data_IF_749374077201
#
_entry.id   IF_749374077201
#
_cell.length_a   1.000
_cell.length_b   1.000
_cell.length_c   1.000
_cell.angle_alpha   90.00
_cell.angle_beta   90.00
_cell.angle_gamma   90.00
#
_symmetry.space_group_name_H-M   'P 1'
#
loop_
_entity.id
_entity.type
_entity.pdbx_description
1 polymer ?
#
# COMPACT_ATOMS: atom_id res chain seq x y z
N UNK A 1 -32.24 -23.78 -31.36
CA UNK A 1 -31.28 -23.08 -31.14
C UNK A 1 -31.06 -22.45 -30.00
N UNK A 2 -29.53 -23.54 -29.07
CA UNK A 2 -29.57 -23.13 -27.53
C UNK A 2 -29.27 -22.02 -27.46
N UNK A 3 -29.20 -20.96 -26.85
CA UNK A 3 -28.54 -19.83 -25.94
C UNK A 3 -27.71 -20.51 -24.99
N UNK A 4 -27.23 -19.32 -24.84
CA UNK A 4 -26.08 -19.12 -23.53
C UNK A 4 -27.12 -19.19 -22.39
N UNK A 5 -27.94 -18.73 -22.10
CA UNK A 5 -28.76 -17.96 -21.24
C UNK A 5 -29.74 -19.74 -20.90
N UNK A 6 -30.06 -20.38 -21.91
CA UNK A 6 -30.91 -21.63 -21.85
C UNK A 6 -29.96 -22.58 -21.23
N UNK A 7 -28.57 -22.48 -21.14
CA UNK A 7 -27.58 -23.62 -20.90
C UNK A 7 -27.15 -23.41 -18.99
N UNK A 8 -27.54 -22.12 -19.00
CA UNK A 8 -27.05 -21.48 -17.69
C UNK A 8 -28.33 -21.76 -16.54
N UNK A 9 -29.72 -21.70 -17.36
CA UNK A 9 -31.23 -21.93 -16.93
C UNK A 9 -30.76 -23.05 -16.54
N UNK A 10 -30.33 -24.47 -17.55
CA UNK A 10 -30.39 -25.79 -17.54
C UNK A 10 -29.26 -26.13 -16.24
N UNK A 11 -28.31 -25.16 -16.21
CA UNK A 11 -27.15 -25.89 -15.08
C UNK A 11 -26.79 -25.03 -13.92
N UNK A 12 -28.19 -24.15 -14.13
CA UNK A 12 -27.77 -23.03 -12.50
C UNK A 12 -26.48 -22.27 -12.46
N UNK A 13 -25.58 -22.68 -12.18
CA UNK A 13 -24.28 -22.37 -12.12
C UNK A 13 -23.33 -22.76 -12.94
N UNK A 14 -22.87 -22.34 -13.69
CA UNK A 14 -21.90 -23.15 -14.99
C UNK A 14 -20.52 -21.95 -14.92
N UNK A 15 -19.60 -22.55 -14.95
CA UNK A 15 -18.27 -21.72 -15.49
C UNK A 15 -18.23 -21.54 -17.32
N UNK A 16 -17.80 -20.55 -17.88
CA UNK A 16 -17.49 -20.32 -19.02
C UNK A 16 -17.03 -21.47 -20.01
N UNK A 17 -16.06 -22.62 -19.41
CA UNK A 17 -15.77 -23.66 -20.07
C UNK A 17 -16.96 -24.59 -20.39
N UNK A 18 -17.20 -24.76 -19.40
CA UNK A 18 -18.86 -26.04 -19.33
C UNK A 18 -19.83 -25.37 -20.40
N UNK A 19 -19.95 -23.76 -20.13
CA UNK A 19 -20.90 -23.28 -21.58
C UNK A 19 -20.55 -23.68 -22.51
N UNK A 20 -19.31 -23.25 -23.06
CA UNK A 20 -18.71 -23.88 -24.44
C UNK A 20 -18.31 -24.92 -25.16
N UNK A 21 -18.31 -25.81 -23.97
CA UNK A 21 -18.73 -27.08 -23.74
C UNK A 21 -19.87 -27.80 -24.78
N UNK A 22 -20.92 -27.02 -23.93
CA UNK A 22 -22.59 -27.30 -23.95
C UNK A 22 -22.64 -27.07 -25.93
N UNK A 23 -22.59 -25.76 -25.76
CA UNK A 23 -22.58 -25.06 -27.26
C UNK A 23 -21.67 -25.08 -28.58
N UNK A 24 -20.69 -26.17 -28.13
CA UNK A 24 -19.63 -26.37 -29.26
C UNK A 24 -18.85 -25.30 -29.60
N UNK A 25 -18.99 -24.14 -28.85
CA UNK A 25 -18.16 -22.96 -29.02
C UNK A 25 -16.95 -22.73 -28.13
N UNK A 26 -16.16 -21.88 -28.84
CA UNK A 26 -14.12 -21.52 -28.52
C UNK A 26 -14.93 -20.81 -26.68
N UNK A 27 -14.20 -21.25 -25.80
CA UNK A 27 -14.27 -20.48 -24.48
C UNK A 27 -13.71 -18.96 -24.89
N UNK A 28 -13.21 -18.54 -25.52
CA UNK A 28 -12.88 -17.35 -25.56
C UNK A 28 -14.64 -16.69 -25.82
N UNK A 29 -14.81 -17.22 -27.21
CA UNK A 29 -16.23 -16.63 -27.79
C UNK A 29 -17.55 -16.50 -26.55
N UNK A 30 -17.64 -18.16 -25.63
CA UNK A 30 -18.53 -17.73 -24.77
C UNK A 30 -18.35 -16.92 -23.89
N UNK A 31 -17.23 -16.74 -23.12
CA UNK A 31 -17.18 -15.74 -22.72
C UNK A 31 -17.54 -14.19 -23.35
N UNK A 32 -16.84 -13.81 -24.18
CA UNK A 32 -17.45 -12.47 -24.97
C UNK A 32 -19.19 -12.68 -24.63
N UNK A 33 -20.27 -14.07 -25.57
CA UNK A 33 -20.97 -13.57 -25.10
C UNK A 33 -21.99 -13.05 -24.09
N UNK A 34 -21.45 -14.16 -22.81
CA UNK A 34 -21.66 -13.95 -21.73
C UNK A 34 -21.73 -12.49 -21.06
N UNK A 35 -20.30 -11.95 -21.37
CA UNK A 35 -20.29 -10.47 -20.80
C UNK A 35 -21.17 -9.77 -21.73
N UNK A 36 -21.59 -9.82 -22.89
CA UNK A 36 -22.85 -9.11 -23.43
C UNK A 36 -24.02 -9.29 -22.98
N UNK A 37 -24.38 -10.51 -22.54
CA UNK A 37 -25.87 -11.05 -21.67
C UNK A 37 -25.37 -10.29 -20.73
N UNK A 38 -24.52 -10.18 -19.67
CA UNK A 38 -24.69 -9.45 -18.72
C UNK A 38 -24.61 -7.87 -18.94
N UNK A 39 -24.18 -7.25 -19.75
CA UNK A 39 -24.37 -5.94 -20.45
C UNK A 39 -25.94 -5.74 -19.96
N UNK A 40 -27.04 -6.90 -20.79
CA UNK A 40 -27.96 -6.91 -21.05
C UNK A 40 -29.03 -7.13 -19.63
N UNK A 41 -28.25 -7.23 -18.51
CA UNK A 41 -28.66 -7.77 -17.41
C UNK A 41 -29.33 -9.11 -17.41
N UNK A 42 -29.29 -9.98 -18.06
CA UNK A 42 -29.72 -11.01 -18.09
C UNK A 42 -28.79 -12.37 -17.33
N UNK A 43 -27.50 -12.34 -17.44
CA UNK A 43 -26.40 -12.98 -16.64
C UNK A 43 -25.53 -12.06 -15.79
N UNK A 44 -25.43 -12.76 -14.78
CA UNK A 44 -24.28 -12.19 -13.41
C UNK A 44 -23.20 -13.30 -13.43
N UNK A 45 -22.09 -13.08 -13.36
CA UNK A 45 -20.93 -13.49 -12.56
C UNK A 45 -20.48 -13.86 -11.04
N UNK A 46 -21.05 -14.40 -10.11
CA UNK A 46 -20.85 -14.78 -9.10
C UNK A 46 -20.25 -15.95 -8.81
N UNK A 47 -19.44 -15.88 -7.64
CA UNK A 47 -18.63 -16.89 -7.05
C UNK A 47 -18.00 -17.77 -7.87
N UNK A 48 -17.26 -17.38 -8.80
CA UNK A 48 -16.41 -17.87 -10.00
C UNK A 48 -17.53 -18.82 -11.02
N UNK A 49 -18.39 -18.90 -11.15
CA UNK A 49 -19.54 -19.42 -12.14
C UNK A 49 -20.73 -18.04 -12.49
N UNK A 50 -21.28 -18.26 -13.69
CA UNK A 50 -22.30 -17.39 -14.72
C UNK A 50 -23.87 -18.07 -14.07
N UNK A 51 -24.45 -17.20 -13.62
CA UNK A 51 -25.84 -17.51 -13.10
C UNK A 51 -26.59 -16.89 -13.96
N UNK A 52 -27.81 -17.19 -14.45
CA UNK A 52 -28.94 -16.55 -15.12
C UNK A 52 -29.83 -14.92 -13.75
N UNK A 53 -29.52 -13.64 -14.05
CA UNK A 53 -29.94 -13.01 -13.10
C UNK A 53 -31.74 -12.59 -13.78
N UNK A 54 -32.64 -13.43 -13.20
CA UNK A 54 -34.31 -13.46 -13.16
C UNK A 54 -34.90 -14.32 -13.10
N UNK A 55 -34.91 -15.77 -13.08
CA UNK A 55 -35.64 -16.84 -12.65
C UNK A 55 -35.90 -16.97 -11.07
N UNK A 56 -37.20 -16.60 -11.11
CA UNK A 56 -37.32 -17.22 -9.58
C UNK A 56 -37.71 -18.86 -9.25
N UNK A 57 -37.00 -19.46 -8.45
CA UNK A 57 -37.01 -20.61 -8.46
C UNK A 57 -36.22 -20.61 -6.71
N UNK A 58 -36.13 -19.92 -5.62
CA UNK A 58 -36.13 -20.40 -4.59
C UNK A 58 -34.57 -21.48 -3.83
N UNK A 59 -33.47 -20.69 -3.90
CA UNK A 59 -32.32 -20.43 -2.96
C UNK A 59 -31.85 -19.30 -2.49
N UNK A 60 -31.90 -18.43 -1.47
CA UNK A 60 -31.69 -17.55 -0.88
C UNK A 60 -29.91 -17.68 -0.13
N UNK A 61 -29.17 -16.69 -1.79
CA UNK A 61 -28.34 -16.19 -0.26
C UNK A 61 -27.86 -14.85 -0.81
N UNK A 62 -28.07 -13.93 0.24
CA UNK A 62 -28.08 -12.75 0.01
C UNK A 62 -26.52 -11.99 0.00
N UNK A 63 -26.02 -10.84 -1.00
CA UNK A 63 -25.16 -10.22 -0.72
C UNK A 63 -25.49 -9.18 -2.39
N UNK A 64 -25.81 -7.73 -1.75
CA UNK A 64 -25.65 -6.60 -2.40
C UNK A 64 -24.16 -6.96 -2.41
N UNK A 65 -23.61 -5.93 -3.62
CA UNK A 65 -23.87 -4.84 -4.61
C UNK A 65 -22.58 -4.35 -5.33
N UNK A 66 -22.69 -3.58 -5.98
CA UNK A 66 -22.99 -2.33 -7.10
C UNK A 66 -23.65 -2.00 -8.45
N UNK A 67 -24.51 -1.64 -9.12
CA UNK A 67 -24.60 -1.13 -10.30
C UNK A 67 -25.71 0.07 -9.86
N UNK A 68 -24.48 1.20 -10.91
CA UNK A 68 -25.36 2.92 -10.45
C UNK A 68 -26.67 2.75 -11.64
N UNK A 69 -27.32 4.10 -11.14
CA UNK A 69 -28.40 4.61 -12.14
C UNK A 69 -29.63 5.06 -10.73
N UNK A 70 -29.70 6.50 -10.60
CA UNK A 70 -30.27 7.56 -10.93
C UNK A 70 -31.74 7.69 -11.34
N UNK A 71 -32.69 8.51 -10.01
CA UNK A 71 -33.39 9.60 -9.93
C UNK A 71 -34.27 9.73 -8.39
N UNK A 72 -34.01 10.45 -7.65
CA UNK A 72 -34.71 11.50 -7.01
C UNK A 72 -35.74 11.33 -6.13
N UNK A 73 -35.93 11.95 -4.52
CA UNK A 73 -36.54 12.36 -3.82
C UNK A 73 -37.59 11.55 -2.95
N UNK A 74 -37.59 11.61 -1.55
CA UNK A 74 -37.63 12.69 -1.23
C UNK A 74 -37.26 12.02 0.84
N UNK A 75 -37.11 13.31 1.40
CA UNK A 75 -37.04 13.45 2.72
C UNK A 75 -35.46 13.36 3.91
N UNK A 76 -35.10 13.99 4.61
CA UNK A 76 -34.26 14.34 5.39
C UNK A 76 -34.00 13.91 6.64
N UNK A 77 -33.21 13.46 7.17
CA UNK A 77 -32.71 13.91 8.99
C UNK A 77 -31.40 12.95 9.14
N UNK A 78 -30.48 13.88 9.79
CA UNK A 78 -29.25 13.45 10.20
C UNK A 78 -28.51 12.49 10.18
N UNK A 79 -27.78 12.02 9.20
CA UNK A 79 -26.56 11.55 9.66
C UNK A 79 -25.32 11.45 8.71
N UNK A 80 -23.83 11.77 9.37
CA UNK A 80 -22.86 12.32 8.56
C UNK A 80 -22.50 11.03 7.75
N UNK A 81 -23.29 11.79 6.29
CA UNK A 81 -22.41 11.20 5.16
C UNK A 81 -21.23 10.53 5.21
N UNK A 82 -21.16 9.03 5.50
CA UNK A 82 -20.30 8.18 5.42
C UNK A 82 -19.60 8.26 3.40
N UNK A 83 -18.15 9.10 3.11
CA UNK A 83 -18.00 9.67 2.05
C UNK A 83 -17.22 8.27 1.48
N UNK A 84 -17.65 7.70 0.84
CA UNK A 84 -17.59 6.34 -0.19
C UNK A 84 -15.95 7.17 -0.80
N UNK A 85 -15.06 6.37 -0.42
CA UNK A 85 -13.71 6.02 -0.81
C UNK A 85 -13.47 6.19 -2.81
N UNK A 86 -13.23 7.20 -2.80
CA UNK A 86 -13.12 7.65 -4.21
C UNK A 86 -12.30 9.01 -4.92
N UNK A 87 -12.85 9.95 -3.82
CA UNK A 87 -12.65 11.58 -4.01
C UNK A 87 -11.16 11.24 -4.03
N UNK A 88 -10.51 11.83 -4.56
CA UNK A 88 -9.42 12.89 -4.63
C UNK A 88 -9.43 13.80 -3.79
N UNK A 89 -9.04 13.23 -2.60
CA UNK A 89 -9.30 14.22 -1.11
C UNK A 89 -8.20 15.14 -1.53
N UNK A 90 -7.81 16.47 -1.52
CA UNK A 90 -6.83 17.32 -1.58
C UNK A 90 -5.75 16.77 -0.83
N UNK A 91 -4.07 16.76 -1.07
CA UNK A 91 -3.00 16.64 -0.14
C UNK A 91 -3.36 17.27 1.20
N UNK A 92 -3.68 16.00 2.19
CA UNK A 92 -3.83 16.84 3.31
C UNK A 92 -2.75 17.76 3.69
N UNK A 93 -2.65 19.32 3.34
CA UNK A 93 -1.52 19.91 3.85
C UNK A 93 -1.08 19.91 5.22
N UNK A 94 -0.50 19.34 5.43
CA UNK A 94 0.46 18.99 6.70
C UNK A 94 0.47 20.32 7.94
N UNK A 95 0.45 21.82 7.35
CA UNK A 95 0.40 22.71 7.88
C UNK A 95 -1.01 22.86 8.85
N UNK A 96 -2.37 22.53 8.25
CA UNK A 96 -3.62 22.46 8.70
C UNK A 96 -3.66 21.48 9.63
N UNK A 97 -2.91 20.14 9.72
CA UNK A 97 -3.03 19.51 10.91
C UNK A 97 -2.30 19.81 12.27
N UNK A 98 -0.60 20.58 11.61
CA UNK A 98 0.25 21.11 12.80
C UNK A 98 -0.65 22.17 13.15
N UNK A 99 -1.50 23.56 13.07
CA UNK A 99 -2.44 24.25 13.85
C UNK A 99 -3.02 23.67 14.28
N UNK A 100 -3.64 22.67 13.55
CA UNK A 100 -5.02 21.78 15.01
C UNK A 100 -4.02 21.36 15.77
N UNK A 101 -3.14 20.60 15.93
CA UNK A 101 -2.50 20.67 17.19
C UNK A 101 -1.50 21.62 17.96
N UNK A 102 -1.51 22.50 17.59
CA UNK A 102 -0.59 23.99 17.69
C UNK A 102 -2.34 24.68 18.81
N UNK A 103 -3.34 24.44 18.88
CA UNK A 103 -4.41 25.37 18.92
C UNK A 103 -5.00 23.90 20.03
N UNK A 104 -5.10 22.81 20.21
CA UNK A 104 -6.11 21.83 20.69
C UNK A 104 -4.83 21.08 21.71
N UNK A 105 -4.04 21.16 21.29
CA UNK A 105 -2.52 20.35 21.74
C UNK A 105 -2.49 18.69 21.40
N UNK A 106 -2.06 17.96 22.08
CA UNK A 106 -2.46 16.45 22.09
C UNK A 106 -3.24 15.80 21.78
N UNK A 107 -3.99 15.39 20.61
CA UNK A 107 -5.42 15.44 20.43
C UNK A 107 -5.63 13.60 19.50
N UNK A 108 -6.36 12.76 19.67
CA UNK A 108 -6.69 11.47 19.46
C UNK A 108 -6.86 11.64 17.97
N UNK A 109 -6.98 10.25 17.04
CA UNK A 109 -6.57 10.22 15.90
C UNK A 109 -8.40 10.26 15.23
N UNK A 110 -9.58 10.17 16.20
CA UNK A 110 -10.74 10.54 15.81
C UNK A 110 -11.19 11.95 15.83
N UNK A 111 -10.99 12.43 17.03
CA UNK A 111 -10.73 13.86 17.34
C UNK A 111 -10.31 14.89 15.96
N UNK A 112 -9.04 14.21 15.92
CA UNK A 112 -8.32 15.05 14.35
C UNK A 112 -9.33 14.41 12.68
N UNK A 113 -9.34 13.49 12.73
CA UNK A 113 -10.62 13.00 11.60
C UNK A 113 -12.38 13.92 11.51
N UNK A 114 -12.52 14.04 12.68
CA UNK A 114 -13.28 15.01 12.96
C UNK A 114 -13.39 16.46 12.50
N UNK A 115 -12.04 16.95 13.06
CA UNK A 115 -11.78 18.34 12.74
C UNK A 115 -11.62 18.76 11.36
N UNK A 116 -10.62 17.28 10.56
CA UNK A 116 -10.36 17.85 9.49
C UNK A 116 -11.95 17.44 8.76
N UNK A 117 -12.62 16.96 8.80
CA UNK A 117 -13.82 16.26 8.09
C UNK A 117 -13.22 14.99 7.02
N UNK A 118 -12.39 14.15 7.91
CA UNK A 118 -11.82 13.04 6.96
C UNK A 118 -12.56 11.38 8.01
N UNK A 119 -12.19 10.39 6.68
CA UNK A 119 -12.45 9.35 7.43
C UNK A 119 -11.11 8.98 8.62
N UNK A 120 -11.60 8.58 9.84
CA UNK A 120 -10.31 8.34 11.00
C UNK A 120 -9.15 7.04 9.93
N UNK A 121 -9.78 6.41 9.36
CA UNK A 121 -9.16 5.11 9.01
C UNK A 121 -8.16 5.23 8.05
N UNK A 122 -8.21 6.25 7.30
CA UNK A 122 -7.98 6.74 6.19
C UNK A 122 -6.95 7.90 6.52
N UNK A 123 -7.33 8.66 7.50
CA UNK A 123 -6.05 9.75 8.13
C UNK A 123 -4.79 8.95 9.00
N UNK A 124 -5.05 7.93 9.55
CA UNK A 124 -4.28 7.13 10.38
C UNK A 124 -3.01 7.14 9.53
N UNK A 125 -3.21 6.54 8.62
CA UNK A 125 -2.04 6.26 7.44
C UNK A 125 -1.25 7.29 7.05
N UNK A 126 -1.80 8.35 6.70
CA UNK A 126 -1.29 9.97 6.72
C UNK A 126 -0.59 10.75 7.97
N UNK A 127 -1.28 10.26 9.08
CA UNK A 127 -0.44 10.87 10.31
C UNK A 127 0.60 10.28 10.34
N UNK A 128 0.94 8.98 10.08
CA UNK A 128 2.50 8.38 10.42
C UNK A 128 2.80 8.65 9.69
N UNK A 129 2.63 8.47 7.93
CA UNK A 129 4.04 9.24 7.24
C UNK A 129 4.19 10.66 7.43
N UNK A 130 3.19 11.65 8.20
CA UNK A 130 3.32 12.85 8.48
C UNK A 130 4.46 13.32 9.45
N UNK A 131 4.71 12.13 10.76
CA UNK A 131 5.27 11.89 11.70
C UNK A 131 6.54 10.97 11.33
N UNK A 132 6.89 10.28 10.25
CA UNK A 132 7.72 9.61 9.74
C UNK A 132 8.96 11.20 8.83
N UNK A 133 7.70 11.97 8.34
CA UNK A 133 8.38 13.43 7.98
C UNK A 133 8.85 14.39 9.32
N UNK A 134 8.56 14.55 10.14
CA UNK A 134 8.76 15.03 11.19
C UNK A 134 7.96 16.03 11.73
N UNK A 135 7.44 16.17 10.84
CA UNK A 135 6.15 17.30 11.00
C UNK A 135 5.00 17.07 12.73
N UNK A 136 4.80 15.98 13.35
CA UNK A 136 3.93 15.66 14.23
C UNK A 136 5.02 14.80 14.99
N UNK A 137 4.33 13.98 16.19
CA UNK A 137 4.94 13.10 17.12
C UNK A 137 3.76 12.01 17.56
N UNK A 138 3.91 10.82 17.22
CA UNK A 138 2.94 9.89 17.80
C UNK A 138 3.22 9.79 19.18
N UNK A 139 2.37 10.19 20.24
CA UNK A 139 2.32 9.93 21.61
C UNK A 139 1.31 8.43 21.70
N UNK A 140 2.10 7.05 22.17
CA UNK A 140 1.24 6.17 22.31
C UNK A 140 1.20 4.80 21.13
N UNK A 141 0.99 3.99 21.72
CA UNK A 141 1.18 2.64 20.64
C UNK A 141 -0.34 2.25 20.54
N UNK A 142 -0.93 1.72 19.71
CA UNK A 142 -2.38 0.69 20.34
C UNK A 142 -3.53 1.70 20.16
N UNK A 143 -4.42 1.12 20.96
CA UNK A 143 -6.03 2.05 21.45
C UNK A 143 -6.02 3.03 22.53
N UNK A 144 -5.95 4.61 21.97
CA UNK A 144 -5.60 5.35 22.13
C UNK A 144 -4.80 6.42 21.81
N UNK A 145 -4.20 6.06 20.44
CA UNK A 145 -2.82 6.83 19.66
C UNK A 145 -2.96 8.67 20.10
N UNK A 146 -2.18 9.23 20.44
CA UNK A 146 -2.32 11.00 20.48
C UNK A 146 -1.37 11.17 19.69
N UNK A 147 -1.22 12.40 18.58
CA UNK A 147 -0.99 12.81 18.18
C UNK A 147 -0.09 14.43 18.32
N UNK A 148 0.77 14.98 18.89
CA UNK A 148 1.13 16.05 19.25
C UNK A 148 2.08 16.69 18.03
N UNK A 149 2.46 17.85 18.51
CA UNK A 149 3.30 18.46 18.14
C UNK A 149 4.43 18.20 18.44
N UNK A 150 5.76 17.77 17.28
CA UNK A 150 7.29 17.34 18.07
C UNK A 150 7.62 18.20 19.07
N UNK A 151 7.53 17.92 20.50
CA UNK A 151 8.48 18.28 21.43
C UNK A 151 9.68 19.22 20.72
N UNK A 152 9.77 20.33 20.99
CA UNK A 152 10.79 21.84 20.85
C UNK A 152 11.96 21.42 21.30
N UNK A 153 12.20 20.06 21.86
CA UNK A 153 13.17 19.37 23.15
C UNK A 153 13.87 18.37 22.36
N UNK A 154 13.88 18.23 21.28
CA UNK A 154 15.56 17.80 20.81
C UNK A 154 16.13 18.85 19.53
N UNK A 155 16.86 19.97 20.67
CA UNK A 155 17.97 20.40 19.95
C UNK A 155 18.89 19.80 19.27
N UNK A 156 19.01 19.33 18.41
CA UNK A 156 20.13 19.70 16.95
C UNK A 156 20.55 20.69 16.76
N UNK A 157 21.12 21.93 17.55
CA UNK A 157 21.20 22.96 17.14
C UNK A 157 21.82 23.72 15.77
N UNK A 158 20.73 23.51 14.98
CA UNK A 158 21.35 24.85 13.74
C UNK A 158 21.36 26.11 14.38
N UNK A 159 22.13 27.02 14.53
CA UNK A 159 22.49 27.59 15.13
C UNK A 159 21.81 29.56 14.33
N UNK A 160 20.55 29.61 15.05
CA UNK A 160 19.87 30.81 14.95
C UNK A 160 21.09 31.96 15.49
N UNK A 161 21.89 32.33 14.45
CA UNK A 161 22.18 34.23 14.90
C UNK A 161 21.62 34.71 16.19
N UNK A 162 22.36 34.57 16.65
CA UNK A 162 22.30 35.27 18.06
C UNK A 162 22.29 36.73 17.83
N UNK A 163 21.59 37.97 18.08
CA UNK A 163 21.85 39.24 18.24
C UNK A 163 23.56 39.36 18.90
N UNK A 164 24.32 39.96 18.07
CA UNK A 164 25.39 40.54 18.49
C UNK A 164 25.39 41.72 19.82
N UNK A 165 26.30 41.18 20.83
CA UNK A 165 26.82 42.50 21.92
C UNK A 165 27.27 43.61 20.88
N UNK A 166 27.00 44.89 20.54
CA UNK A 166 28.30 46.15 19.78
C UNK A 166 29.30 45.75 20.47
N UNK A 167 30.46 44.89 19.80
CA UNK A 167 32.04 44.85 20.22
C UNK A 167 32.14 45.98 18.56
N UNK A 168 32.95 46.89 19.03
CA UNK A 168 33.33 47.97 18.12
C UNK A 168 34.91 46.91 17.39
N UNK A 169 34.95 46.57 16.01
CA UNK A 169 35.64 46.19 15.32
C UNK A 169 36.91 47.23 14.93
N UNK A 170 38.06 46.96 15.90
CA UNK A 170 39.22 47.84 15.36
C UNK A 170 39.93 46.78 14.30
N UNK A 171 40.38 46.74 13.22
CA UNK A 171 40.85 46.06 12.14
C UNK A 171 42.31 46.09 12.68
N UNK A 172 43.11 45.42 13.11
CA UNK A 172 44.38 44.48 13.03
C UNK A 172 44.92 43.00 13.48
N UNK A 173 45.04 42.28 12.62
CA UNK A 173 46.15 41.19 12.93
C UNK A 173 45.98 40.57 11.52
N UNK A 174 47.02 40.88 10.54
CA UNK A 174 47.44 40.02 9.20
C UNK A 174 47.14 38.43 9.41
N UNK A 175 46.88 37.57 9.05
CA UNK A 175 47.16 36.46 8.52
C UNK A 175 47.73 36.16 7.12
N UNK A 176 48.54 35.29 7.29
CA UNK A 176 49.55 35.17 6.18
C UNK A 176 49.21 34.28 5.04
N UNK A 177 49.01 34.41 3.93
CA UNK A 177 48.27 33.86 2.73
C UNK A 177 48.87 32.88 2.06
N UNK A 178 49.16 31.63 3.01
CA UNK A 178 50.00 30.11 2.23
C UNK A 178 49.60 29.32 3.45
N UNK A 179 48.54 28.41 2.91
CA UNK A 179 48.60 26.77 3.54
C UNK A 179 47.04 25.99 3.17
N UNK A 180 45.88 26.82 2.71
CA UNK A 180 44.89 26.13 1.71
C UNK A 180 45.14 24.84 1.09
N UNK A 181 45.73 24.68 0.25
CA UNK A 181 45.86 23.77 -0.61
C UNK A 181 46.92 22.57 -0.19
N UNK A 182 47.71 22.89 0.73
CA UNK A 182 48.83 21.83 1.67
C UNK A 182 47.52 21.19 2.97
N UNK A 183 46.90 22.04 3.27
CA UNK A 183 45.77 21.17 4.39
C UNK A 183 44.57 20.69 3.94
N UNK A 184 44.53 20.84 2.45
CA UNK A 184 43.70 19.85 1.81
C UNK A 184 43.97 18.83 0.99
N UNK A 185 45.44 18.49 0.74
CA UNK A 185 46.43 17.62 0.32
C UNK A 185 46.40 16.82 1.34
N UNK A 186 46.72 17.14 2.80
CA UNK A 186 47.49 16.74 4.21
C UNK A 186 45.77 15.60 4.81
N UNK A 187 44.93 15.99 4.17
CA UNK A 187 43.71 14.78 4.50
C UNK A 187 43.41 13.85 3.75
N UNK A 188 43.64 12.59 3.96
CA UNK A 188 43.82 11.70 3.46
C UNK A 188 42.45 10.86 2.81
N UNK A 189 41.18 11.34 3.62
CA UNK A 189 39.94 11.26 3.01
C UNK A 189 39.10 11.98 2.10
N UNK A 190 39.92 13.14 2.08
CA UNK A 190 39.55 14.03 1.24
C UNK A 190 40.32 13.86 -0.64
N UNK A 191 41.50 12.89 -0.08
CA UNK A 191 42.25 12.55 -1.60
C UNK A 191 41.60 10.93 -2.39
N UNK A 192 40.39 10.65 -1.42
CA UNK A 192 39.73 9.67 -2.56
C UNK A 192 39.06 10.41 -3.59
N UNK A 193 39.08 10.28 -4.87
CA UNK A 193 38.38 10.82 -5.66
C UNK A 193 36.83 9.84 -5.60
N UNK A 194 36.26 10.54 -5.56
CA UNK A 194 34.72 10.03 -5.24
C UNK A 194 34.76 9.11 -6.61
N UNK A 195 34.44 7.45 -6.38
CA UNK A 195 34.59 6.87 -7.54
C UNK A 195 33.69 7.76 -8.43
N UNK A 196 33.31 7.63 -9.18
CA UNK A 196 32.02 7.98 -10.33
C UNK A 196 31.11 6.69 -9.62
N UNK A 197 30.23 7.05 -8.80
CA UNK A 197 29.41 6.11 -8.66
C UNK A 197 28.63 5.41 -9.65
N UNK A 198 29.25 4.19 -10.26
CA UNK A 198 28.90 3.38 -11.55
C UNK A 198 27.51 2.86 -10.93
N UNK A 199 26.87 3.18 -11.96
CA UNK A 199 25.24 2.99 -12.00
C UNK A 199 25.59 2.05 -13.11
N UNK A 200 25.44 0.42 -12.01
CA UNK A 200 25.21 -0.47 -12.80
C UNK A 200 24.05 -0.40 -13.84
N UNK A 201 24.97 -0.99 -15.07
CA UNK A 201 23.75 -1.49 -16.39
C UNK A 201 22.32 -1.73 -16.06
N UNK A 202 21.20 -1.34 -17.32
CA UNK A 202 20.12 -1.89 -16.70
C UNK A 202 20.12 -3.42 -17.22
N UNK A 203 21.37 -3.90 -18.06
CA UNK A 203 21.36 -5.23 -18.38
C UNK A 203 21.73 -6.17 -17.32
N UNK A 204 22.84 -5.57 -16.45
CA UNK A 204 23.78 -6.03 -15.66
C UNK A 204 22.36 -6.46 -13.83
N UNK A 205 21.58 -5.30 -13.75
CA UNK A 205 19.76 -4.92 -13.44
C UNK A 205 19.40 -6.42 -13.45
N UNK A 206 18.88 -6.61 -14.74
CA UNK A 206 18.34 -7.20 -15.66
C UNK A 206 18.52 -8.90 -15.31
N UNK A 207 19.42 -9.62 -15.45
CA UNK A 207 20.75 -10.31 -15.20
C UNK A 207 20.74 -10.73 -13.84
N UNK A 208 21.07 -10.12 -13.25
CA UNK A 208 20.67 -10.10 -11.38
C UNK A 208 19.30 -10.49 -11.18
N UNK A 209 18.34 -9.84 -11.74
CA UNK A 209 16.64 -10.18 -11.30
C UNK A 209 16.70 -11.80 -11.71
N UNK A 210 17.38 -11.67 -12.77
CA UNK A 210 17.11 -12.99 -13.50
C UNK A 210 17.44 -14.15 -12.61
N UNK A 211 18.52 -14.27 -12.03
CA UNK A 211 19.54 -15.04 -11.43
C UNK A 211 18.78 -15.41 -9.67
N UNK A 212 18.54 -13.94 -9.27
CA UNK A 212 17.66 -14.06 -8.19
C UNK A 212 16.23 -14.79 -7.96
N UNK A 213 15.78 -14.29 -8.96
CA UNK A 213 14.42 -15.11 -9.81
C UNK A 213 14.59 -16.53 -9.56
N UNK A 214 15.56 -17.02 -10.42
CA UNK A 214 15.98 -18.75 -10.60
C UNK A 214 16.58 -19.33 -9.21
N UNK A 215 16.99 -18.18 -8.15
CA UNK A 215 17.87 -18.93 -6.76
C UNK A 215 16.52 -19.48 -6.14
N UNK A 216 15.57 -18.19 -5.99
CA UNK A 216 14.13 -18.04 -5.33
C UNK A 216 13.58 -19.67 -6.00
N UNK A 217 13.30 -19.84 -6.83
CA UNK A 217 12.55 -21.02 -7.73
C UNK A 217 13.29 -22.49 -7.11
N UNK A 218 14.53 -22.38 -6.76
CA UNK A 218 15.66 -23.39 -6.55
C UNK A 218 14.95 -23.36 -4.80
N UNK A 219 15.37 -22.48 -4.19
CA UNK A 219 14.65 -22.29 -2.59
C UNK A 219 13.47 -22.75 -2.41
N UNK A 220 12.27 -22.37 -3.17
CA UNK A 220 11.10 -22.68 -3.26
C UNK A 220 10.76 -24.23 -3.03
N UNK A 221 11.44 -24.82 -4.61
CA UNK A 221 11.76 -26.32 -4.83
C UNK A 221 12.10 -27.40 -3.31
N UNK A 222 13.40 -26.72 -3.02
CA UNK A 222 13.78 -27.61 -1.35
C UNK A 222 13.00 -27.06 -0.73
N UNK A 223 12.63 -25.96 -0.14
CA UNK A 223 11.42 -25.88 0.81
C UNK A 223 10.12 -27.06 0.59
N UNK A 224 9.83 -27.61 -0.46
CA UNK A 224 8.90 -28.27 -0.42
C UNK A 224 9.58 -29.42 -0.45
N UNK A 225 10.56 -29.93 -0.68
CA UNK A 225 11.29 -31.43 -0.88
C UNK A 225 11.54 -31.59 0.60
N UNK A 226 12.12 -30.47 1.09
CA UNK A 226 12.79 -30.81 2.64
C UNK A 226 11.30 -30.70 3.63
N UNK A 227 10.01 -30.01 2.89
CA UNK A 227 9.09 -30.27 3.93
C UNK A 227 8.33 -31.80 3.77
N UNK A 228 8.67 -32.07 2.31
CA UNK A 228 7.90 -33.53 2.39
C UNK A 228 8.96 -34.90 2.91
N UNK A 229 10.16 -34.58 2.95
CA UNK A 229 11.53 -35.57 3.66
C UNK A 229 11.25 -35.13 5.42
N UNK A 230 10.12 -34.05 5.76
CA UNK A 230 10.50 -34.38 7.56
C UNK A 230 8.78 -34.55 7.40
N UNK A 231 8.19 -34.68 6.66
CA UNK A 231 6.72 -35.24 6.62
C UNK A 231 6.69 -36.89 7.18
N UNK A 232 7.92 -37.13 6.39
CA UNK A 232 7.98 -38.99 5.87
C UNK A 232 9.79 -39.18 7.54
N UNK A 233 10.14 -37.71 7.72
CA UNK A 233 11.36 -38.04 8.71
C UNK A 233 11.06 -39.22 9.91
N UNK A 234 9.72 -39.72 10.06
CA UNK A 234 9.41 -40.57 11.35
C UNK A 234 9.31 -42.51 10.77
N UNK A 235 9.05 -42.04 9.43
CA UNK A 235 9.29 -43.21 8.83
C UNK A 235 10.75 -43.60 8.42
N UNK A 236 11.37 -42.21 7.83
CA UNK A 236 12.97 -42.37 7.90
C UNK A 236 13.66 -43.13 9.06
N UNK A 237 13.60 -42.41 10.26
CA UNK A 237 14.23 -42.70 11.20
C UNK A 237 13.90 -44.15 11.38
N UNK A 238 12.55 -45.09 11.35
CA UNK A 238 12.57 -46.27 11.72
C UNK A 238 13.37 -47.10 10.59
N UNK A 239 13.76 -46.57 9.26
CA UNK A 239 14.69 -47.72 8.53
C UNK A 239 16.01 -47.29 8.40
N UNK A 240 16.40 -46.17 9.64
CA UNK A 240 17.60 -45.60 9.70
C UNK A 240 18.55 -46.60 11.03
N UNK A 241 17.64 -47.13 11.51
CA UNK A 241 17.99 -47.98 12.86
C UNK A 241 18.60 -47.08 14.15
N UNK A 242 18.34 -45.60 14.02
CA UNK A 242 19.17 -44.84 14.91
C UNK A 242 17.98 -44.58 16.13
N UNK A 243 18.28 -45.68 16.76
CA UNK A 243 17.53 -45.10 18.39
C UNK A 243 18.23 -44.70 19.18
N UNK A 244 17.83 -43.21 19.39
CA UNK A 244 18.26 -42.53 20.50
C UNK A 244 16.85 -41.34 20.49
#
# INVERSE_FOLDING_TARGET
METVIDVLKAMGKATYREVAARLEIEPVEALNILREQREQGLCDFFDGGWEVTGDADGKTSIRSAPAKTVLRAKNLNDTPKKLLRGEVTEPIKPEAIVALLTENGNMDTVALASAVGRDPRGLASNLCLMAKRGHIKKIGQGKGVKWGLPDETEITPEPVFAELPEIEITPRVAIPSAGTETFLESIPVLRKPSQPMQLPSLREISNQIRKVKSNLQGLEKLRVAVREVNKHRRALSLFSGEDL
#
